data_IF_443481204549
#
_entry.id   IF_443481204549
#
_cell.length_a   1.000
_cell.length_b   1.000
_cell.length_c   1.000
_cell.angle_alpha   90.00
_cell.angle_beta   90.00
_cell.angle_gamma   90.00
#
_symmetry.space_group_name_H-M   'P 1'
#
loop_
_entity.id
_entity.type
_entity.pdbx_description
1 polymer ?
#
# COMPACT_ATOMS: atom_id res chain seq x y z
N UNK A 1 48.66 -0.91 0.91
CA UNK A 1 48.23 -1.98 1.16
C UNK A 1 46.79 -1.85 0.89
N UNK A 2 46.09 -1.83 0.04
CA UNK A 2 44.75 -1.10 -0.70
C UNK A 2 43.75 -2.00 -0.03
N UNK A 3 42.84 -1.33 1.05
CA UNK A 3 41.61 -2.46 1.33
C UNK A 3 40.43 -1.97 0.79
N UNK A 4 40.46 -3.12 -0.04
CA UNK A 4 39.15 -3.29 -0.87
C UNK A 4 37.49 -3.02 0.06
N UNK A 5 37.17 -2.01 0.11
CA UNK A 5 35.55 -1.61 0.86
C UNK A 5 34.84 -2.27 -0.31
N UNK A 6 34.16 -3.44 -0.37
CA UNK A 6 33.10 -4.34 -1.32
C UNK A 6 31.94 -3.72 -0.78
N UNK A 7 31.48 -2.80 -1.80
CA UNK A 7 30.48 -2.13 -1.35
C UNK A 7 29.09 -2.83 -1.76
N UNK A 8 28.88 -4.10 -1.35
CA UNK A 8 27.47 -5.34 -1.67
C UNK A 8 28.19 -6.32 -0.57
N UNK A 9 27.88 -6.51 1.16
CA UNK A 9 28.68 -7.54 1.11
C UNK A 9 27.37 -8.63 0.78
N UNK A 10 27.87 -10.03 0.78
CA UNK A 10 27.23 -11.21 0.44
C UNK A 10 26.12 -11.50 1.86
N UNK A 11 26.17 -10.74 3.25
CA UNK A 11 25.69 -11.38 4.20
C UNK A 11 24.58 -12.17 4.30
N UNK A 12 23.46 -11.70 3.44
CA UNK A 12 22.20 -12.63 3.13
C UNK A 12 22.65 -14.06 2.92
N UNK A 13 23.58 -14.24 2.51
CA UNK A 13 23.95 -15.62 1.93
C UNK A 13 24.92 -16.26 2.94
N UNK A 14 24.89 -17.66 3.26
CA UNK A 14 25.26 -18.49 4.06
C UNK A 14 26.74 -18.45 3.74
N UNK A 15 27.68 -18.74 4.86
CA UNK A 15 29.30 -18.25 4.89
C UNK A 15 29.65 -16.95 4.22
N UNK A 16 28.93 -15.79 4.01
CA UNK A 16 29.17 -14.70 3.14
C UNK A 16 29.71 -15.44 1.77
N UNK A 17 30.05 -16.34 0.96
CA UNK A 17 29.88 -16.81 -0.17
C UNK A 17 28.66 -16.11 -1.21
N UNK A 18 29.21 -15.39 -2.31
CA UNK A 18 28.19 -15.38 -3.69
C UNK A 18 27.02 -16.64 -4.44
N UNK A 19 28.37 -17.92 -4.01
CA UNK A 19 27.36 -19.32 -4.95
C UNK A 19 26.65 -19.65 -3.58
N UNK A 20 26.73 -19.45 -2.68
CA UNK A 20 25.90 -20.02 -1.32
C UNK A 20 24.41 -19.82 -1.52
N UNK A 21 23.85 -20.51 -0.98
CA UNK A 21 22.50 -20.19 -0.42
C UNK A 21 22.04 -19.05 -0.10
N UNK A 22 20.75 -18.49 0.16
CA UNK A 22 20.61 -17.22 1.24
C UNK A 22 19.87 -18.20 2.68
N UNK A 23 20.39 -17.83 3.72
CA UNK A 23 20.26 -17.66 4.73
C UNK A 23 18.59 -18.07 5.42
N UNK A 24 18.29 -18.95 5.53
CA UNK A 24 16.99 -19.24 5.98
C UNK A 24 16.67 -18.85 7.30
N UNK A 25 15.09 -18.76 7.47
CA UNK A 25 14.54 -18.26 8.87
C UNK A 25 13.40 -19.41 9.30
N UNK A 26 13.52 -19.98 10.48
CA UNK A 26 12.88 -20.85 11.29
C UNK A 26 12.18 -20.54 12.24
N UNK A 27 12.50 -19.36 12.37
CA UNK A 27 11.81 -18.72 13.72
C UNK A 27 9.93 -18.74 13.82
N UNK A 28 9.50 -18.89 14.86
CA UNK A 28 7.85 -19.06 14.83
C UNK A 28 7.19 -17.83 14.14
N UNK A 29 7.71 -16.88 14.31
CA UNK A 29 6.57 -16.29 13.51
C UNK A 29 6.93 -16.10 11.39
N UNK A 30 8.21 -16.76 11.11
CA UNK A 30 8.63 -16.82 9.93
C UNK A 30 7.62 -18.33 9.95
N UNK A 31 7.95 -19.32 10.18
CA UNK A 31 6.94 -20.91 10.08
C UNK A 31 5.37 -19.97 10.02
N UNK A 32 4.78 -20.05 10.63
CA UNK A 32 3.46 -20.21 11.49
C UNK A 32 2.69 -18.87 11.37
N UNK A 33 3.72 -17.74 10.44
CA UNK A 33 2.73 -16.48 10.09
C UNK A 33 3.31 -16.26 8.80
N UNK A 34 4.08 -15.70 8.53
CA UNK A 34 4.60 -15.21 7.24
C UNK A 34 4.54 -16.18 6.32
N UNK A 35 5.39 -17.57 6.50
CA UNK A 35 5.43 -18.23 4.88
C UNK A 35 3.91 -18.88 4.98
N UNK A 36 2.89 -19.26 5.71
CA UNK A 36 1.68 -19.45 4.95
C UNK A 36 0.87 -18.22 4.50
N UNK A 37 1.18 -17.48 4.61
CA UNK A 37 0.74 -16.26 3.91
C UNK A 37 1.46 -15.78 2.68
N UNK A 38 2.34 -16.36 2.83
CA UNK A 38 2.87 -15.60 1.27
C UNK A 38 3.09 -16.68 0.42
N UNK A 39 3.37 -17.83 0.91
CA UNK A 39 3.67 -19.44 -0.71
C UNK A 39 2.65 -19.99 -0.10
N UNK A 40 1.18 -19.81 0.61
CA UNK A 40 0.11 -20.74 0.29
C UNK A 40 -0.78 -21.06 -1.01
N UNK A 41 0.35 -21.05 -2.07
CA UNK A 41 -0.61 -21.14 -3.33
C UNK A 41 -0.34 -22.65 -3.65
N UNK A 42 -1.44 -23.53 -2.84
CA UNK A 42 -1.17 -25.11 -3.07
C UNK A 42 -0.04 -25.91 -2.83
N UNK A 43 -0.46 -26.74 -2.34
CA UNK A 43 0.70 -27.75 -2.26
C UNK A 43 0.78 -28.52 -3.87
N UNK A 44 1.71 -28.10 -4.77
CA UNK A 44 2.15 -28.30 -5.87
C UNK A 44 3.10 -28.79 -6.33
N UNK A 45 3.24 -30.48 -6.01
CA UNK A 45 3.85 -31.29 -5.61
C UNK A 45 5.06 -31.46 -6.67
N UNK A 46 5.86 -30.25 -7.14
CA UNK A 46 6.90 -30.36 -8.05
C UNK A 46 8.16 -29.36 -8.02
N UNK A 47 9.13 -30.04 -7.82
CA UNK A 47 10.35 -29.29 -7.66
C UNK A 47 10.63 -28.26 -9.03
N UNK A 48 10.35 -26.54 -8.42
CA UNK A 48 10.21 -25.69 -9.63
C UNK A 48 9.68 -24.86 -9.15
N UNK A 49 10.92 -23.52 -8.53
CA UNK A 49 10.47 -22.10 -9.17
C UNK A 49 9.21 -21.86 -8.14
N UNK A 50 9.30 -21.65 -6.86
CA UNK A 50 7.78 -20.56 -6.20
C UNK A 50 8.42 -18.96 -6.49
N UNK A 51 7.71 -19.17 -7.83
CA UNK A 51 7.49 -17.53 -8.34
C UNK A 51 6.76 -16.55 -7.36
N UNK A 52 6.68 -15.73 -6.95
CA UNK A 52 5.83 -14.94 -5.77
C UNK A 52 4.78 -14.43 -6.76
N UNK A 53 3.93 -14.63 -7.27
CA UNK A 53 2.83 -14.45 -7.67
C UNK A 53 2.22 -13.33 -6.93
N UNK A 54 2.62 -12.00 -6.76
CA UNK A 54 2.90 -10.88 -5.87
C UNK A 54 0.91 -10.60 -5.91
N UNK A 55 0.61 -10.16 -5.11
CA UNK A 55 -0.72 -9.95 -5.04
C UNK A 55 -0.81 -9.13 -6.13
N UNK A 56 -2.17 -9.23 -6.85
CA UNK A 56 -2.51 -8.44 -8.32
C UNK A 56 -3.17 -6.56 -7.62
N UNK A 57 -2.38 -5.39 -7.86
CA UNK A 57 -3.02 -4.31 -7.84
C UNK A 57 -4.62 -4.19 -7.97
N UNK A 58 -5.67 -4.32 -6.78
CA UNK A 58 -6.46 -4.19 -7.81
C UNK A 58 -7.11 -2.16 -7.56
N UNK A 59 -6.68 -1.90 -8.65
CA UNK A 59 -6.96 -0.66 -9.43
C UNK A 59 -8.90 -0.69 -9.91
N UNK A 60 -9.11 0.11 -8.38
CA UNK A 60 -10.79 0.39 -8.67
C UNK A 60 -10.96 1.34 -9.81
N UNK A 61 -11.37 1.30 -10.99
CA UNK A 61 -11.57 2.16 -11.86
C UNK A 61 -13.52 2.70 -12.05
N UNK A 62 -13.42 3.04 -10.89
CA UNK A 62 -15.06 3.76 -10.19
C UNK A 62 -15.17 5.24 -11.08
N UNK A 63 -15.89 5.48 -11.73
CA UNK A 63 -15.76 6.69 -12.74
C UNK A 63 -16.30 7.61 -11.54
N UNK A 64 -15.76 9.09 -11.91
CA UNK A 64 -16.48 9.78 -11.19
C UNK A 64 -17.75 9.99 -10.78
N UNK A 65 -18.18 9.76 -10.13
CA UNK A 65 -19.45 10.12 -9.28
C UNK A 65 -19.65 11.80 -9.25
N UNK A 66 -20.03 12.56 -9.87
CA UNK A 66 -20.65 13.71 -9.81
C UNK A 66 -21.95 13.91 -9.05
N UNK A 67 -21.70 14.10 -7.83
CA UNK A 67 -23.05 14.08 -6.96
C UNK A 67 -23.16 15.89 -7.02
N UNK A 68 -24.78 16.38 -8.03
CA UNK A 68 -24.79 17.50 -7.95
C UNK A 68 -25.31 18.39 -6.50
N UNK A 69 -25.47 18.96 -5.82
CA UNK A 69 -25.81 19.35 -4.27
C UNK A 69 -26.46 20.34 -4.62
N UNK A 70 -28.02 20.56 -4.87
CA UNK A 70 -28.82 21.37 -5.09
C UNK A 70 -28.89 22.59 -3.78
N UNK A 71 -28.01 22.36 -2.14
CA UNK A 71 -28.33 23.14 -0.96
C UNK A 71 -26.80 23.29 -0.61
N UNK A 72 -26.70 24.35 -0.22
CA UNK A 72 -25.43 24.71 0.66
C UNK A 72 -25.19 24.31 1.75
N UNK A 73 -26.42 23.87 2.86
CA UNK A 73 -26.32 23.32 3.85
C UNK A 73 -25.60 21.38 3.89
N UNK A 74 -26.02 21.11 2.46
CA UNK A 74 -26.05 19.53 2.01
C UNK A 74 -23.92 19.91 2.09
N UNK A 75 -24.04 20.21 1.35
CA UNK A 75 -22.42 20.75 0.78
C UNK A 75 -21.29 21.12 2.20
N UNK A 76 -22.15 21.91 3.31
CA UNK A 76 -21.27 22.17 4.51
C UNK A 76 -21.27 20.99 5.31
N UNK A 77 -22.48 20.18 5.56
CA UNK A 77 -22.69 18.77 6.38
C UNK A 77 -21.60 17.94 5.82
N UNK A 78 -21.35 17.99 4.45
CA UNK A 78 -20.72 16.55 3.64
C UNK A 78 -18.69 17.48 3.88
N UNK A 79 -18.45 18.72 4.37
CA UNK A 79 -17.37 19.29 4.28
C UNK A 79 -17.26 19.33 5.64
N UNK A 80 -18.33 18.84 6.97
CA UNK A 80 -17.73 18.52 8.49
C UNK A 80 -17.51 17.14 8.12
N UNK A 81 -17.81 16.22 7.65
CA UNK A 81 -18.18 14.71 7.58
C UNK A 81 -16.45 14.62 6.93
N UNK A 82 -15.97 15.01 5.94
CA UNK A 82 -15.17 14.83 5.20
C UNK A 82 -13.78 15.16 5.97
N UNK A 83 -13.95 16.83 7.12
CA UNK A 83 -12.65 16.96 7.73
C UNK A 83 -12.58 16.01 8.67
N UNK A 84 -13.40 15.70 9.34
CA UNK A 84 -13.67 14.64 10.28
C UNK A 84 -13.02 13.19 9.66
N UNK A 85 -12.95 12.74 8.56
CA UNK A 85 -12.35 11.87 8.07
C UNK A 85 -10.83 12.17 7.66
N UNK A 86 -10.94 13.13 7.38
CA UNK A 86 -9.06 13.60 7.32
C UNK A 86 -8.51 13.50 8.53
N UNK A 87 -8.95 14.07 9.52
CA UNK A 87 -8.10 13.86 10.96
C UNK A 87 -8.32 12.85 11.44
N UNK A 88 -9.20 11.56 11.06
CA UNK A 88 -8.70 10.17 11.38
C UNK A 88 -7.75 10.00 10.46
N UNK A 89 -7.05 10.64 9.61
CA UNK A 89 -5.63 10.13 8.85
C UNK A 89 -5.94 9.49 7.43
N UNK A 90 -7.84 10.06 6.61
CA UNK A 90 -7.99 9.31 5.64
C UNK A 90 -8.09 10.67 4.58
N UNK A 91 -6.39 10.12 3.73
CA UNK A 91 -6.08 11.70 2.58
C UNK A 91 -6.95 11.29 1.22
N UNK A 92 -7.62 10.25 1.21
CA UNK A 92 -8.41 9.57 0.36
C UNK A 92 -9.72 10.68 -0.46
N UNK A 93 -9.98 12.18 0.09
CA UNK A 93 -10.89 12.86 -0.09
C UNK A 93 -11.13 13.90 -0.82
N UNK A 94 -9.52 14.48 -0.69
CA UNK A 94 -8.88 15.76 -1.25
C UNK A 94 -9.84 16.59 -1.90
N UNK A 95 -9.37 16.03 -3.29
CA UNK A 95 -10.27 16.58 -4.40
C UNK A 95 -11.96 16.55 -3.97
N UNK A 96 -12.20 16.51 -3.58
CA UNK A 96 -13.75 15.86 -2.93
C UNK A 96 -14.14 17.92 -1.92
N UNK A 97 -13.10 17.99 -1.10
CA UNK A 97 -12.68 19.19 -0.59
C UNK A 97 -12.51 20.31 -1.07
N UNK A 98 -12.20 20.13 -2.08
CA UNK A 98 -11.36 21.01 -2.45
C UNK A 98 -12.39 21.57 -3.66
N UNK A 99 -12.97 20.48 -4.36
CA UNK A 99 -14.35 20.80 -5.03
C UNK A 99 -15.27 21.61 -4.27
N UNK A 100 -15.96 21.28 -3.13
CA UNK A 100 -16.81 21.73 -2.25
C UNK A 100 -16.33 23.05 -1.59
N UNK A 101 -14.92 23.17 -1.70
CA UNK A 101 -14.50 24.85 -1.05
C UNK A 101 -14.52 25.68 -2.53
N UNK A 102 -14.57 25.17 -3.15
CA UNK A 102 -14.82 25.73 -4.98
C UNK A 102 -15.97 26.70 -5.41
N UNK A 103 -17.10 25.71 -4.77
CA UNK A 103 -18.67 26.01 -4.68
C UNK A 103 -19.04 26.57 -3.83
N UNK A 104 -18.41 26.70 -2.35
CA UNK A 104 -19.16 27.76 -1.17
C UNK A 104 -18.40 29.21 -1.66
N UNK A 105 -17.00 29.46 -2.53
CA UNK A 105 -16.91 30.73 -3.42
C UNK A 105 -17.55 31.13 -3.99
N UNK A 106 -18.01 29.94 -5.15
CA UNK A 106 -18.38 30.79 -6.09
C UNK A 106 -19.98 31.50 -5.66
N UNK A 107 -20.85 30.61 -4.75
CA UNK A 107 -22.03 30.84 -4.05
C UNK A 107 -21.71 32.48 -2.75
N UNK A 108 -20.52 32.66 -2.86
CA UNK A 108 -20.66 33.67 -1.35
C UNK A 108 -20.44 33.48 -0.36
N UNK A 109 -20.54 32.38 0.06
CA UNK A 109 -20.93 31.50 1.63
C UNK A 109 -19.31 32.01 2.22
N UNK A 110 -18.02 31.97 1.64
CA UNK A 110 -17.28 32.51 1.89
C UNK A 110 -16.34 32.88 1.23
#
# INVERSE_FOLDING_TARGET
MFTVVVTTPNNHRRGYDPKQQIKGNKGYKHVNIINPLMFRSRASTVTGSIEGRGQRMQFRSIPYQYVYWDNINELVERLKLLIASEQAGHTGHNNEIASIIEELKETGVI
#
